data_IF_754800130782
#
_entry.id   IF_754800130782
#
_cell.length_a   1.000
_cell.length_b   1.000
_cell.length_c   1.000
_cell.angle_alpha   90.00
_cell.angle_beta   90.00
_cell.angle_gamma   90.00
#
_symmetry.space_group_name_H-M   'P 1'
#
loop_
_entity.id
_entity.type
_entity.pdbx_description
1 polymer ?
#
# COMPACT_ATOMS: atom_id res chain seq x y z
N UNK A 1 -13.49 -8.33 -1.92
CA UNK A 1 -12.06 -8.74 -1.79
C UNK A 1 -10.68 -7.54 -1.56
N UNK A 2 -9.89 -8.14 -1.01
CA UNK A 2 -8.72 -6.44 -0.85
C UNK A 2 -7.59 -6.88 -1.70
N UNK A 3 -6.93 -5.93 -2.58
CA UNK A 3 -5.88 -6.12 -3.58
C UNK A 3 -4.56 -6.44 -2.90
N UNK A 4 -3.89 -7.06 -3.07
CA UNK A 4 -2.50 -7.08 -2.86
C UNK A 4 -1.47 -6.54 -3.71
N UNK A 5 -0.10 -5.55 -3.67
CA UNK A 5 0.46 -5.68 -2.41
C UNK A 5 0.00 -4.43 -0.93
N UNK A 6 -0.96 -3.34 -1.77
CA UNK A 6 -1.27 -2.37 -1.13
C UNK A 6 -2.07 -2.66 0.25
N UNK A 7 -2.57 -3.87 0.82
CA UNK A 7 -3.48 -4.14 1.47
C UNK A 7 -2.35 -4.51 2.68
N UNK A 8 -0.90 -5.36 2.15
CA UNK A 8 -0.21 -5.49 2.87
C UNK A 8 0.24 -4.93 3.58
N UNK A 9 0.89 -3.71 2.78
CA UNK A 9 1.70 -2.35 3.10
C UNK A 9 0.49 -1.64 4.28
N UNK A 10 -0.95 -1.39 4.09
CA UNK A 10 -2.05 -1.27 5.18
C UNK A 10 -1.66 -1.57 6.55
N UNK A 11 -1.81 -2.98 6.18
CA UNK A 11 -1.24 -3.54 7.66
C UNK A 11 0.02 -3.16 8.32
N UNK A 12 1.24 -3.50 7.65
CA UNK A 12 2.66 -3.08 8.49
C UNK A 12 1.79 -1.21 8.82
N UNK A 13 0.94 -0.70 8.35
CA UNK A 13 1.28 0.50 8.72
C UNK A 13 0.27 0.92 9.96
N UNK A 14 -0.71 -0.50 10.65
CA UNK A 14 -1.58 -0.67 11.00
C UNK A 14 -2.56 0.73 10.87
N UNK A 15 -3.06 0.44 9.60
CA UNK A 15 -4.65 0.80 9.24
C UNK A 15 -4.13 2.39 8.03
N UNK A 16 -5.26 2.67 7.98
CA UNK A 16 -5.32 3.42 6.83
C UNK A 16 -5.06 4.53 7.12
N UNK A 17 -4.80 5.31 8.34
CA UNK A 17 -4.70 6.42 9.13
C UNK A 17 -3.51 6.73 9.32
N UNK A 18 -2.49 6.03 9.61
CA UNK A 18 -1.31 6.10 9.44
C UNK A 18 -0.35 6.28 7.90
N UNK A 19 -0.75 5.47 7.35
CA UNK A 19 -0.29 5.30 5.88
C UNK A 19 -1.02 6.82 5.41
N UNK A 20 -1.89 7.51 4.95
CA UNK A 20 -2.78 8.35 4.45
C UNK A 20 -1.59 9.75 5.33
N UNK A 21 -1.67 9.63 6.72
CA UNK A 21 -0.62 10.78 6.81
C UNK A 21 1.17 11.04 6.26
N UNK A 22 1.45 9.99 6.30
CA UNK A 22 2.42 9.61 5.72
C UNK A 22 2.63 10.12 4.20
N UNK A 23 1.75 9.61 3.35
CA UNK A 23 1.74 9.93 2.18
C UNK A 23 1.11 11.13 1.89
N UNK A 24 0.37 11.50 2.60
CA UNK A 24 -0.42 13.56 2.17
C UNK A 24 -1.62 13.03 1.66
N UNK A 25 -2.71 12.25 2.20
CA UNK A 25 -3.94 12.15 1.21
C UNK A 25 -4.73 11.82 2.31
N UNK A 26 -6.04 11.53 1.63
CA UNK A 26 -7.34 11.00 2.81
C UNK A 26 -7.20 9.45 3.10
N UNK A 27 -7.49 9.26 3.99
CA UNK A 27 -7.46 7.58 4.34
C UNK A 27 -8.47 6.99 3.27
N UNK A 28 -9.24 7.41 2.63
CA UNK A 28 -10.46 6.62 1.26
C UNK A 28 -9.70 6.94 0.42
N UNK A 29 -8.46 7.37 0.00
CA UNK A 29 -7.83 7.32 -1.08
C UNK A 29 -6.47 6.21 -0.85
N UNK A 30 -5.97 6.10 0.42
CA UNK A 30 -5.36 4.41 0.61
C UNK A 30 -6.12 3.50 0.71
N UNK A 31 -7.36 3.42 1.12
CA UNK A 31 -8.44 2.51 0.93
C UNK A 31 -8.70 2.17 -0.51
N UNK A 32 -9.04 3.27 -1.24
CA UNK A 32 -8.66 2.49 -2.95
C UNK A 32 -7.71 1.43 -3.19
N UNK A 33 -6.30 2.28 -2.65
CA UNK A 33 -4.91 1.31 -3.05
C UNK A 33 -5.37 -0.58 -3.34
N UNK A 34 -6.18 -0.30 -1.98
CA UNK A 34 -6.53 -2.32 -1.64
C UNK A 34 -7.83 -2.59 -2.51
N UNK A 35 -8.46 -1.70 -3.12
CA UNK A 35 -9.83 -2.12 -4.06
C UNK A 35 -9.13 -2.55 -5.26
N UNK A 36 -9.96 -3.43 -6.20
CA UNK A 36 -10.19 -4.04 -7.62
C UNK A 36 -10.70 -2.64 -8.24
N UNK A 37 -10.08 -2.84 -9.50
CA UNK A 37 -9.86 -2.15 -10.71
C UNK A 37 -11.53 -1.92 -11.12
N UNK A 38 -12.29 -2.82 -11.03
CA UNK A 38 -13.73 -2.89 -11.38
C UNK A 38 -14.66 -2.05 -10.41
N UNK A 39 -14.38 -2.08 -8.99
CA UNK A 39 -14.65 -0.75 -7.93
C UNK A 39 -14.44 0.57 -7.90
N UNK A 40 -13.19 0.48 -8.92
CA UNK A 40 -12.66 1.98 -8.76
C UNK A 40 -11.53 2.14 -8.08
N UNK A 41 -11.23 0.80 -7.99
CA UNK A 41 -9.71 1.13 -6.66
C UNK A 41 -8.62 1.06 -7.96
N UNK A 42 -7.25 0.54 -7.28
CA UNK A 42 -6.30 0.52 -7.85
C UNK A 42 -5.68 -0.91 -8.47
N UNK A 43 -6.57 -2.09 -8.09
CA UNK A 43 -5.86 -3.04 -7.94
C UNK A 43 -5.08 -3.75 -7.04
N UNK A 44 -4.49 -3.03 -6.41
CA UNK A 44 -3.83 -3.67 -5.34
C UNK A 44 -2.16 -2.41 -5.69
N UNK A 45 -2.09 -1.76 -6.21
CA UNK A 45 -1.01 -0.77 -6.62
C UNK A 45 -0.78 0.38 -6.00
N UNK A 46 0.46 0.82 -5.20
CA UNK A 46 -0.13 2.28 -4.40
C UNK A 46 1.03 3.14 -5.41
N UNK A 47 0.56 3.96 -6.14
CA UNK A 47 1.07 5.11 -6.87
C UNK A 47 2.71 5.19 -6.34
N UNK A 48 3.56 5.30 -7.55
CA UNK A 48 5.17 5.41 -7.66
C UNK A 48 5.17 6.32 -6.44
N UNK A 49 4.51 7.89 -6.99
CA UNK A 49 5.53 8.49 -5.83
C UNK A 49 5.10 9.03 -4.36
N UNK A 50 4.17 8.46 -3.99
CA UNK A 50 4.08 8.11 -2.53
C UNK A 50 4.88 6.49 -1.90
N UNK A 51 5.81 5.78 -2.97
CA UNK A 51 6.57 4.69 -2.10
C UNK A 51 7.96 5.49 -1.51
N UNK A 52 8.68 6.43 -1.74
CA UNK A 52 9.62 7.08 -1.04
C UNK A 52 9.08 7.12 0.23
N UNK A 53 8.09 8.30 0.36
CA UNK A 53 7.64 8.63 1.67
C UNK A 53 7.20 7.65 2.52
N UNK A 54 6.68 6.65 1.81
CA UNK A 54 6.45 5.24 2.73
C UNK A 54 7.80 4.48 3.37
N UNK A 55 8.70 4.62 2.48
CA UNK A 55 9.68 3.93 2.40
C UNK A 55 10.63 4.69 4.03
N UNK A 56 10.49 5.95 3.94
CA UNK A 56 10.77 6.76 4.83
C UNK A 56 10.94 6.44 6.02
N UNK A 57 9.55 6.47 5.88
CA UNK A 57 8.40 6.32 7.36
C UNK A 57 8.37 5.15 7.71
N UNK A 58 8.53 4.19 6.97
CA UNK A 58 8.90 2.61 7.42
C UNK A 58 10.20 2.36 8.14
N UNK A 59 11.02 3.03 7.67
CA UNK A 59 12.72 2.79 8.10
C UNK A 59 12.84 3.64 9.70
N UNK A 60 11.98 4.80 9.71
CA UNK A 60 11.78 5.55 10.65
C UNK A 60 11.00 5.02 11.83
N UNK A 61 10.18 4.59 11.49
CA UNK A 61 9.27 3.07 12.60
C UNK A 61 9.32 1.83 12.71
N UNK A 62 10.82 2.00 12.26
CA UNK A 62 11.41 0.23 12.37
C UNK A 62 10.44 -1.24 11.47
N UNK A 63 9.77 -0.54 10.51
CA UNK A 63 9.12 -1.46 9.93
C UNK A 63 9.64 -2.31 8.66
N UNK A 64 9.57 -3.46 8.56
CA UNK A 64 10.39 -4.12 7.72
C UNK A 64 9.44 -4.27 6.17
N UNK A 65 9.70 -2.72 5.59
CA UNK A 65 8.32 -2.75 4.35
C UNK A 65 9.99 -2.44 3.37
N UNK A 66 9.84 -3.32 2.51
CA UNK A 66 11.13 -3.00 1.08
C UNK A 66 10.55 -2.78 -0.13
N UNK A 67 11.29 -2.19 -1.00
CA UNK A 67 10.70 -1.57 -2.61
C UNK A 67 10.05 -2.92 -3.21
N UNK A 68 10.37 -4.09 -2.96
CA UNK A 68 9.94 -5.66 -3.65
C UNK A 68 8.41 -5.45 -3.48
N UNK A 69 8.47 -5.04 -1.85
CA UNK A 69 7.12 -5.29 -1.43
C UNK A 69 6.02 -5.03 -2.12
N UNK A 70 6.57 -3.48 -2.88
CA UNK A 70 4.92 -2.96 -4.07
C UNK A 70 4.95 -3.29 -5.17
N UNK A 71 6.08 -4.63 -5.62
CA UNK A 71 5.53 -5.20 -7.01
C UNK A 71 4.20 -6.00 -6.83
N UNK A 72 3.68 -5.87 -7.75
CA UNK A 72 2.74 -7.06 -8.04
C UNK A 72 3.49 -8.54 -7.10
N UNK A 73 2.23 -9.19 -6.89
CA UNK A 73 2.20 -10.68 -6.10
C UNK A 73 1.77 -11.45 -7.49
N UNK A 74 2.48 -11.96 -8.39
CA UNK A 74 2.30 -12.73 -9.45
C UNK A 74 2.03 -14.18 -8.63
N UNK A 75 0.41 -14.47 -8.77
CA UNK A 75 0.22 -15.97 -8.44
C UNK A 75 0.54 -17.04 -8.74
N UNK A 76 1.63 -17.82 -8.42
CA UNK A 76 1.76 -19.06 -8.86
C UNK A 76 0.86 -19.41 -9.20
N UNK A 77 0.37 -19.99 -10.25
CA UNK A 77 -0.92 -20.90 -10.33
C UNK A 77 -0.07 -22.32 -10.22
N UNK A 78 -0.54 -22.89 -9.29
CA UNK A 78 -0.27 -24.37 -8.72
C UNK A 78 -0.74 -25.02 -9.60
#
# INVERSE_FOLDING_TARGET
MRCEPANTIIKKFKGLKPLAEVTNVKAHTVMRWRMPKEKGGTGGVVPHWHIPAILEAARERGLDIRPTDFAPVMETAA
#
